data_IF_321635026080
#
_entry.id   IF_321635026080
#
_cell.length_a   1.000
_cell.length_b   1.000
_cell.length_c   1.000
_cell.angle_alpha   90.00
_cell.angle_beta   90.00
_cell.angle_gamma   90.00
#
_symmetry.space_group_name_H-M   'P 1'
#
loop_
_entity.id
_entity.type
_entity.pdbx_description
1 polymer ?
#
# COMPACT_ATOMS: atom_id res chain seq x y z
N UNK A 1 -5.31 -21.77 12.45
CA UNK A 1 -4.72 -20.25 11.60
C UNK A 1 -4.52 -19.40 12.67
N UNK A 2 -3.51 -19.20 13.24
CA UNK A 2 -3.51 -17.42 13.47
C UNK A 2 -3.08 -16.75 12.55
N UNK A 3 -3.58 -16.17 11.99
CA UNK A 3 -3.31 -14.80 11.10
C UNK A 3 -2.98 -13.95 12.00
N UNK A 4 -1.65 -13.18 11.51
CA UNK A 4 -0.86 -12.14 12.19
C UNK A 4 -2.14 -10.98 11.74
N UNK A 5 -2.52 -9.93 12.57
CA UNK A 5 -3.51 -8.94 12.47
C UNK A 5 -2.70 -7.57 12.49
N UNK A 6 -3.16 -7.09 11.03
CA UNK A 6 -2.98 -5.85 10.98
C UNK A 6 -2.61 -4.89 12.00
N UNK A 7 -1.71 -3.82 12.68
CA UNK A 7 -1.76 -3.18 13.44
C UNK A 7 -1.97 -1.94 12.84
N UNK A 8 -2.11 -1.19 13.92
CA UNK A 8 -1.84 0.74 14.09
C UNK A 8 -0.68 1.21 12.94
N UNK A 9 0.44 0.53 13.44
CA UNK A 9 1.56 0.96 12.50
C UNK A 9 1.67 0.46 11.19
N UNK A 10 1.04 -0.94 10.92
CA UNK A 10 1.08 -1.23 9.55
C UNK A 10 0.53 -0.43 8.94
N UNK A 11 -0.71 -0.28 9.26
CA UNK A 11 -1.38 0.84 8.59
C UNK A 11 -1.12 2.52 8.28
N UNK A 12 -0.55 2.44 9.41
CA UNK A 12 0.39 4.21 8.87
C UNK A 12 1.44 4.34 7.90
N UNK A 13 2.35 3.01 7.83
CA UNK A 13 3.29 2.79 6.84
C UNK A 13 2.64 2.54 5.70
N UNK A 14 1.54 1.69 5.36
CA UNK A 14 0.61 1.66 4.12
C UNK A 14 0.14 3.08 3.63
N UNK A 15 -0.53 3.73 4.61
CA UNK A 15 -0.47 5.04 3.96
C UNK A 15 -0.06 6.10 3.64
N UNK A 16 1.35 5.69 4.48
CA UNK A 16 2.12 7.00 3.93
C UNK A 16 3.14 6.56 2.57
N UNK A 17 2.75 5.41 1.86
CA UNK A 17 3.38 5.06 0.65
C UNK A 17 2.55 5.88 -0.14
N UNK A 18 0.90 5.38 0.29
CA UNK A 18 -0.29 5.76 -1.10
C UNK A 18 -0.38 7.14 -0.83
N UNK A 19 0.08 7.87 -0.06
CA UNK A 19 -0.29 9.52 0.55
C UNK A 19 0.54 9.77 -0.98
N UNK A 20 1.97 9.38 -1.16
CA UNK A 20 3.32 9.78 -1.80
C UNK A 20 2.45 9.68 -3.31
N UNK A 21 2.03 8.85 -3.86
CA UNK A 21 1.26 8.24 -4.73
C UNK A 21 0.25 9.23 -5.13
N UNK A 22 -0.01 9.99 -4.05
CA UNK A 22 -1.48 10.76 -3.97
C UNK A 22 -3.08 9.96 -4.54
N UNK A 23 -2.89 8.66 -4.16
CA UNK A 23 -3.82 7.57 -4.16
C UNK A 23 -4.67 8.05 -2.76
N UNK A 24 -5.99 8.30 -3.19
CA UNK A 24 -6.99 8.29 -2.23
C UNK A 24 -7.09 7.41 -1.43
N UNK A 25 -7.36 7.57 0.27
CA UNK A 25 -7.57 6.03 1.07
C UNK A 25 -9.20 5.57 0.99
N UNK A 26 -9.70 5.84 0.22
CA UNK A 26 -11.16 5.28 -0.11
C UNK A 26 -10.74 4.39 -1.35
N UNK A 27 -9.93 4.35 -2.35
CA UNK A 27 -9.42 3.57 -3.05
C UNK A 27 -8.71 2.53 -2.67
N UNK A 28 -8.06 2.29 -1.62
CA UNK A 28 -7.34 1.20 -1.19
C UNK A 28 -8.20 0.34 -0.35
N UNK A 29 -8.13 -0.79 -0.47
CA UNK A 29 -8.78 -1.98 0.37
C UNK A 29 -7.43 -2.88 1.39
N UNK A 30 -7.58 -2.70 2.64
CA UNK A 30 -6.56 -3.80 3.56
C UNK A 30 -6.70 -4.37 4.24
N UNK A 31 -6.72 -6.19 3.96
CA UNK A 31 -6.90 -7.18 4.84
C UNK A 31 -6.69 -6.80 6.22
N UNK A 32 -7.70 -7.38 7.27
CA UNK A 32 -6.98 -7.10 8.62
C UNK A 32 -6.01 -8.88 9.04
N UNK A 33 -5.89 -9.64 7.93
CA UNK A 33 -4.79 -10.93 7.94
C UNK A 33 -3.45 -10.34 7.54
N UNK A 34 -2.52 -10.92 7.54
CA UNK A 34 -1.30 -10.54 6.97
C UNK A 34 -1.30 -12.29 6.44
N UNK A 35 -0.89 -11.71 5.58
CA UNK A 35 -0.64 -13.24 4.30
C UNK A 35 0.68 -13.12 3.87
N UNK A 36 1.46 -14.32 3.62
CA UNK A 36 2.49 -14.53 2.80
C UNK A 36 3.77 -13.27 2.48
N UNK A 37 4.25 -13.31 1.58
CA UNK A 37 5.10 -12.41 1.44
C UNK A 37 4.33 -10.65 1.07
N UNK A 38 2.79 -10.84 1.20
CA UNK A 38 2.46 -9.58 0.79
C UNK A 38 2.05 -9.60 -0.73
N UNK A 39 0.95 -8.91 -1.33
CA UNK A 39 0.62 -7.96 -2.31
C UNK A 39 0.17 -7.17 -2.68
N UNK A 40 0.07 -6.43 -3.97
CA UNK A 40 -0.40 -5.28 -4.84
C UNK A 40 -0.64 -5.70 -5.75
N UNK A 41 -2.76 -6.10 -5.49
CA UNK A 41 -3.11 -5.94 -6.83
C UNK A 41 -4.48 -4.95 -7.28
N UNK A 42 -4.80 -4.81 -8.42
CA UNK A 42 -6.02 -3.65 -8.54
C UNK A 42 -7.22 -4.89 -8.56
N UNK A 43 -7.98 -4.38 -8.63
CA UNK A 43 -9.44 -5.04 -8.73
C UNK A 43 -10.28 -4.81 -9.86
N UNK A 44 -11.09 -5.22 -9.96
CA UNK A 44 -12.02 -4.73 -11.35
C UNK A 44 -12.77 -4.00 -11.01
N UNK A 45 -12.58 -3.12 -9.97
CA UNK A 45 -13.74 -1.86 -9.56
C UNK A 45 -13.05 -0.70 -9.35
N UNK A 46 -11.64 -0.97 -9.79
CA UNK A 46 -10.80 0.41 -10.07
C UNK A 46 -9.87 0.40 -8.42
N UNK A 47 -10.31 -0.29 -7.02
CA UNK A 47 -9.46 -0.02 -5.75
C UNK A 47 -7.97 -1.16 -6.01
N UNK A 48 -7.32 -0.68 -5.09
CA UNK A 48 -5.84 -1.42 -5.10
C UNK A 48 -5.96 -2.15 -3.55
N UNK A 49 -6.03 -3.68 -3.57
CA UNK A 49 -5.83 -4.73 -2.50
C UNK A 49 -4.56 -4.23 -2.10
N UNK A 50 -4.37 -4.09 -0.99
CA UNK A 50 -3.19 -4.06 -0.23
C UNK A 50 -3.12 -5.50 0.81
N UNK A 51 -1.82 -6.31 0.53
CA UNK A 51 -2.23 -7.28 1.42
C UNK A 51 -1.14 -7.40 2.42
N UNK A 52 -0.80 -6.75 3.73
CA UNK A 52 0.59 -6.42 4.09
C UNK A 52 1.37 -7.98 4.11
N UNK A 53 2.56 -8.69 4.24
CA UNK A 53 3.63 -9.62 4.43
C UNK A 53 3.28 -10.24 6.05
N UNK A 54 3.48 -11.56 6.49
CA UNK A 54 3.57 -12.20 7.50
C UNK A 54 5.32 -12.66 7.70
N UNK A 55 5.51 -12.15 6.54
CA UNK A 55 7.41 -12.83 6.19
C UNK A 55 8.27 -11.52 7.18
N UNK A 56 7.84 -10.11 6.80
CA UNK A 56 8.89 -9.33 7.61
C UNK A 56 7.74 -7.68 7.77
N UNK A 57 8.04 -7.37 8.56
CA UNK A 57 7.71 -5.68 8.98
C UNK A 57 7.33 -5.22 7.80
N UNK A 58 6.25 -4.27 7.71
CA UNK A 58 5.31 -3.65 6.72
C UNK A 58 6.55 -2.74 6.42
N UNK A 59 7.33 -2.04 7.37
CA UNK A 59 8.32 -0.60 7.16
C UNK A 59 9.52 -1.17 6.16
N UNK A 60 10.26 -2.36 6.51
CA UNK A 60 11.08 -3.25 5.48
C UNK A 60 9.92 -3.61 3.94
N UNK A 61 8.39 -3.72 4.20
CA UNK A 61 8.41 -4.09 2.95
C UNK A 61 7.81 -2.70 1.75
N UNK A 62 8.00 -1.55 2.75
CA UNK A 62 7.83 -0.34 2.01
C UNK A 62 8.11 -0.35 0.21
N UNK A 63 9.59 -0.66 0.13
CA UNK A 63 9.90 -0.81 -0.98
C UNK A 63 8.69 -1.53 -2.27
N UNK A 64 8.73 -2.59 -2.08
CA UNK A 64 7.73 -3.43 -2.38
C UNK A 64 6.28 -3.10 -2.72
N UNK A 65 5.91 -2.24 -1.72
CA UNK A 65 4.44 -2.04 -2.00
C UNK A 65 4.89 -0.73 -3.18
N UNK A 66 5.83 -0.27 -2.85
CA UNK A 66 6.04 1.25 -3.76
C UNK A 66 6.07 0.51 -5.44
N UNK A 67 7.18 -0.55 -5.63
CA UNK A 67 7.07 -0.84 -7.02
C UNK A 67 5.80 -1.59 -7.51
N UNK A 68 4.95 -2.36 -6.52
CA UNK A 68 3.77 -2.71 -6.82
C UNK A 68 2.96 -1.71 -7.57
N UNK A 69 2.74 -0.64 -6.78
CA UNK A 69 2.27 0.20 -7.10
C UNK A 69 2.11 1.15 -8.46
N UNK A 70 3.96 0.85 -8.60
CA UNK A 70 4.20 1.84 -9.98
C UNK A 70 3.86 1.28 -10.78
N UNK A 71 4.21 -0.66 -10.76
CA UNK A 71 3.51 -1.24 -11.57
C UNK A 71 2.14 -1.68 -11.72
N UNK A 72 1.28 -0.94 -10.93
CA UNK A 72 -0.34 -0.82 -11.71
C UNK A 72 -0.15 0.62 -12.20
N UNK A 73 0.57 1.44 -12.64
CA UNK A 73 0.42 2.91 -13.78
C UNK A 73 0.69 3.91 -12.32
N UNK A 74 0.69 3.62 -11.60
CA UNK A 74 0.62 5.08 -10.38
C UNK A 74 1.89 5.85 -10.93
N UNK A 75 2.14 7.07 -10.51
CA UNK A 75 3.74 7.67 -10.42
C UNK A 75 3.42 8.86 -8.82
N UNK A 76 4.82 8.57 -8.49
CA UNK A 76 4.55 9.77 -7.34
C UNK A 76 4.28 11.04 -8.23
N UNK A 77 3.62 11.29 -6.48
CA UNK A 77 2.81 12.92 -7.10
C UNK A 77 3.80 13.99 -7.35
N UNK A 78 3.12 14.74 -8.62
CA UNK A 78 4.71 15.97 -8.86
C UNK A 78 3.93 17.02 -7.47
N UNK A 79 5.49 16.97 -6.39
CA UNK A 79 4.80 17.72 -5.61
C UNK A 79 4.81 19.15 -6.39
N UNK A 80 3.82 19.51 -5.77
CA UNK A 80 3.45 20.73 -7.12
C UNK A 80 4.20 21.98 -7.62
N UNK A 81 4.08 21.84 -8.80
CA UNK A 81 4.74 23.09 -9.45
C UNK A 81 4.29 24.24 -8.47
N UNK A 82 5.55 25.46 -8.46
CA UNK A 82 5.52 26.42 -7.60
C UNK A 82 4.38 26.96 -8.03
N UNK A 83 3.14 27.74 -7.66
CA UNK A 83 2.57 28.57 -8.44
C UNK A 83 3.58 29.95 -8.50
N UNK A 84 3.76 30.20 -9.69
CA UNK A 84 4.45 31.86 -9.83
C UNK A 84 3.42 32.57 -9.87
#
# INVERSE_FOLDING_TARGET
MTGEIIGMEDMMAIYEVTDRFEIDRETISVPLEKAGDGSVTANEDGSIEIVAPVSMPIRDWQPTLEDGIQGLGFSLGDDGEPWD
#
